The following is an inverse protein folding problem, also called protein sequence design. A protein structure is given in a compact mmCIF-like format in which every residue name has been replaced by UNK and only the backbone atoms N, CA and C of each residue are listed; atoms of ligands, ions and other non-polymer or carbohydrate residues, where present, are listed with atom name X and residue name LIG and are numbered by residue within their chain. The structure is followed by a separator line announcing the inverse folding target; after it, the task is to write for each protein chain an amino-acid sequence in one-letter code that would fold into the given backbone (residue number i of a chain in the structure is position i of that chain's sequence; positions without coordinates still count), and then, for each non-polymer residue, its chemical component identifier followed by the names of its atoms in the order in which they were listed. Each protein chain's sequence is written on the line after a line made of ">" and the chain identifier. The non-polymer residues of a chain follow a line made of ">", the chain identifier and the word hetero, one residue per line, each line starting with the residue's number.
data_IF_555442013169
#
_entry.id   IF_555442013169
#
_cell.length_a   1.000
_cell.length_b   1.000
_cell.length_c   1.000
_cell.angle_alpha   90.00
_cell.angle_beta   90.00
_cell.angle_gamma   90.00
#
_symmetry.space_group_name_H-M   'P 1'
#
loop_
_entity.id
_entity.type
_entity.pdbx_description
1 polymer ?
#
# COMPACT_ATOMS: atom_id res chain seq x y z
N UNK A 1 -10.88 -3.70 -7.25
CA UNK A 1 -10.22 -2.52 -6.96
C UNK A 1 -9.21 -2.66 -7.24
N UNK A 2 -7.68 -1.57 -7.81
CA UNK A 2 -6.74 -1.80 -8.03
C UNK A 2 -6.15 -0.73 -6.96
N UNK A 3 -5.32 -1.02 -5.87
CA UNK A 3 -4.47 0.00 -5.39
C UNK A 3 -2.86 0.12 -5.42
N UNK A 4 -2.21 1.07 -5.86
CA UNK A 4 -1.07 0.58 -5.83
C UNK A 4 -0.35 1.84 -4.27
N UNK A 5 0.77 1.19 -4.52
CA UNK A 5 1.49 2.18 -2.56
C UNK A 5 2.99 2.42 -3.14
N UNK A 6 3.44 3.51 -2.50
CA UNK A 6 4.92 3.32 -2.93
C UNK A 6 5.50 3.60 -1.81
N UNK A 7 6.75 2.55 -1.08
CA UNK A 7 7.42 3.09 -0.06
C UNK A 7 8.51 3.18 -0.22
N UNK A 8 9.29 4.12 0.49
CA UNK A 8 10.55 4.37 0.68
C UNK A 8 11.05 4.59 2.05
N UNK A 9 12.55 3.80 1.43
CA UNK A 9 13.30 3.20 3.37
C UNK A 9 14.42 4.50 2.85
N UNK A 10 15.12 5.52 4.23
CA UNK A 10 15.74 6.26 4.05
C UNK A 10 16.88 5.67 5.63
N UNK A 11 18.19 5.80 4.52
CA UNK A 11 19.37 5.50 5.77
C UNK A 11 20.27 6.48 5.93
N UNK A 12 20.76 6.55 7.30
CA UNK A 12 21.77 7.66 7.67
C UNK A 12 22.68 6.99 8.00
N UNK A 13 23.82 6.74 7.53
CA UNK A 13 25.14 6.75 7.15
C UNK A 13 25.85 5.35 6.65
N UNK A 14 27.27 5.91 6.16
CA UNK A 14 28.35 4.89 5.62
C UNK A 14 27.31 4.31 4.33
N UNK A 15 28.20 4.72 3.15
CA UNK A 15 28.61 4.06 1.88
C UNK A 15 28.45 2.72 1.58
N UNK A 16 27.88 1.67 2.42
CA UNK A 16 28.47 0.33 1.81
C UNK A 16 28.18 0.43 0.35
N UNK A 17 28.90 -0.40 -0.13
CA UNK A 17 28.50 -0.87 -1.69
C UNK A 17 27.80 -2.29 -1.62
N UNK A 18 26.36 -1.58 -2.21
CA UNK A 18 25.42 -2.86 -1.50
C UNK A 18 25.38 -3.37 -2.71
N UNK A 19 25.25 -4.67 -3.29
CA UNK A 19 25.52 -5.09 -4.53
C UNK A 19 24.17 -4.99 -4.57
N UNK A 20 23.82 -4.87 -5.61
CA UNK A 20 22.46 -4.49 -6.84
C UNK A 20 21.38 -5.75 -6.40
N UNK A 21 21.93 -6.85 -6.53
CA UNK A 21 21.13 -8.12 -6.38
C UNK A 21 20.59 -8.15 -4.69
N UNK A 22 21.63 -7.78 -3.44
CA UNK A 22 21.12 -7.82 -2.48
C UNK A 22 19.79 -6.41 -1.99
N UNK A 23 20.04 -5.86 -3.24
CA UNK A 23 19.48 -4.24 -2.98
C UNK A 23 18.06 -4.81 -3.34
N UNK A 24 17.75 -5.33 -4.47
CA UNK A 24 16.55 -5.87 -4.72
C UNK A 24 16.07 -6.71 -3.98
N UNK A 25 16.45 -7.90 -3.48
CA UNK A 25 16.42 -8.84 -2.43
C UNK A 25 15.29 -8.15 -1.36
N UNK A 26 15.98 -6.88 -0.45
CA UNK A 26 15.71 -6.37 0.23
C UNK A 26 14.72 -5.35 -0.26
N UNK A 27 14.73 -4.88 -1.41
CA UNK A 27 13.03 -4.03 -1.53
C UNK A 27 12.10 -5.23 -1.69
N UNK A 28 12.14 -6.55 -2.38
CA UNK A 28 11.22 -7.61 -2.38
C UNK A 28 10.61 -7.89 -1.07
N UNK A 29 11.67 -8.23 0.11
CA UNK A 29 11.60 -8.23 1.09
C UNK A 29 10.62 -7.47 1.90
N UNK A 30 10.67 -6.16 1.81
CA UNK A 30 10.22 -5.22 2.11
C UNK A 30 8.15 -4.98 1.51
N UNK A 31 7.94 -5.17 0.38
CA UNK A 31 7.42 -5.13 -0.76
C UNK A 31 6.65 -6.07 -0.42
N UNK A 32 7.20 -7.41 0.04
CA UNK A 32 6.48 -8.56 0.64
C UNK A 32 5.78 -8.15 2.36
N UNK A 33 6.49 -7.47 3.13
CA UNK A 33 5.91 -7.60 4.53
C UNK A 33 5.05 -6.46 4.51
N UNK A 34 5.37 -5.55 3.96
CA UNK A 34 4.02 -4.42 3.71
C UNK A 34 2.97 -4.96 2.99
N UNK A 35 3.14 -5.40 1.73
CA UNK A 35 1.81 -6.23 1.27
C UNK A 35 0.95 -7.20 2.14
N UNK A 36 1.65 -7.79 3.16
CA UNK A 36 1.21 -8.62 4.05
C UNK A 36 0.30 -7.74 4.86
N UNK A 37 1.25 -6.78 5.91
CA UNK A 37 0.21 -6.29 6.35
C UNK A 37 -1.11 -5.11 6.07
N UNK A 38 -1.01 -4.93 4.58
CA UNK A 38 -1.77 -4.06 3.90
C UNK A 38 -3.76 -5.28 3.97
N UNK A 39 -3.25 -6.29 3.47
CA UNK A 39 -3.91 -7.32 3.13
C UNK A 39 -4.30 -7.80 4.34
N UNK A 40 -4.06 -8.06 5.45
CA UNK A 40 -4.73 -8.36 6.64
C UNK A 40 -5.33 -7.17 7.12
N UNK A 41 -5.05 -6.08 6.63
CA UNK A 41 -5.67 -4.86 7.58
C UNK A 41 -6.82 -4.74 6.58
N UNK A 42 -6.82 -4.70 5.31
CA UNK A 42 -8.19 -5.02 4.81
C UNK A 42 -9.36 -6.21 4.98
N UNK A 43 -8.23 -7.34 5.16
CA UNK A 43 -9.65 -8.80 5.86
C UNK A 43 -9.76 -8.48 6.96
N UNK A 44 -9.69 -7.87 8.22
CA UNK A 44 -9.96 -7.10 9.00
C UNK A 44 -10.99 -6.61 9.03
N UNK A 45 -11.06 -5.58 7.79
CA UNK A 45 -12.07 -4.48 8.34
C UNK A 45 -13.38 -4.96 7.12
N UNK A 46 -13.13 -5.87 6.62
CA UNK A 46 -13.64 -6.67 6.02
C UNK A 46 -14.85 -7.88 6.80
N UNK A 47 -13.73 -8.63 7.40
CA UNK A 47 -14.38 -9.67 7.88
C UNK A 47 -14.92 -9.51 9.67
N UNK A 48 -13.68 -9.12 10.45
CA UNK A 48 -13.88 -8.86 11.85
C UNK A 48 -14.64 -7.73 12.32
N UNK A 49 -14.52 -6.17 11.44
CA UNK A 49 -15.21 -5.03 11.51
C UNK A 49 -16.38 -4.57 10.44
N UNK A 50 -16.31 -5.35 9.72
CA UNK A 50 -17.46 -5.50 8.68
C UNK A 50 -18.12 -3.77 8.15
N UNK A 51 -16.19 -3.06 8.30
CA UNK A 51 -16.98 -1.84 7.73
C UNK A 51 -15.24 -1.41 6.75
N UNK A 52 -16.18 -0.19 5.76
CA UNK A 52 -14.47 0.42 5.37
C UNK A 52 -14.13 1.43 6.52
N UNK A 53 -13.23 1.37 7.04
CA UNK A 53 -12.59 2.08 7.88
C UNK A 53 -11.27 3.25 7.28
N UNK A 54 -11.25 2.30 6.59
CA UNK A 54 -9.95 2.11 5.41
C UNK A 54 -10.36 3.31 4.31
N UNK A 55 -11.47 3.73 4.13
CA UNK A 55 -11.74 5.11 3.25
C UNK A 55 -11.56 4.86 2.21
N UNK A 56 -11.79 2.88 1.38
CA UNK A 56 -11.92 3.03 0.09
C UNK A 56 -13.28 3.39 -0.68
N UNK A 57 -14.49 3.85 0.02
CA UNK A 57 -15.54 3.93 -0.89
C UNK A 57 -15.26 5.63 -1.35
N UNK A 58 -14.10 6.26 -0.95
CA UNK A 58 -13.94 7.54 -1.00
C UNK A 58 -13.14 7.37 -2.80
N UNK A 59 -11.87 6.42 -2.68
CA UNK A 59 -11.92 6.14 -3.97
C UNK A 59 -12.63 6.04 -5.01
N UNK A 60 -13.22 4.40 -4.44
CA UNK A 60 -14.34 4.22 -5.63
C UNK A 60 -15.96 5.42 -5.89
N UNK A 61 -16.27 6.04 -4.86
CA UNK A 61 -17.17 7.36 -5.47
C UNK A 61 -16.47 8.20 -6.21
N UNK A 62 -15.36 8.34 -6.45
CA UNK A 62 -14.22 9.24 -6.92
C UNK A 62 -14.51 9.33 -8.05
N UNK A 63 -14.44 7.96 -8.54
CA UNK A 63 -14.39 6.77 -10.24
C UNK A 63 -15.36 6.97 -10.63
N UNK A 64 -16.60 6.11 -9.73
CA UNK A 64 -18.07 5.30 -10.47
C UNK A 64 -19.05 6.12 -9.24
N UNK A 65 -19.09 7.28 -9.49
CA UNK A 65 -19.91 8.10 -8.67
C UNK A 65 -21.67 7.72 -9.04
N UNK A 66 -21.92 7.19 -9.81
CA UNK A 66 -23.16 6.72 -10.05
C UNK A 66 -23.24 5.35 -10.07
N UNK A 67 -22.66 4.38 -9.86
CA UNK A 67 -22.48 2.90 -9.39
C UNK A 67 -22.56 3.21 -7.95
N UNK A 68 -21.28 4.08 -7.38
CA UNK A 68 -21.70 4.23 -5.46
C UNK A 68 -23.25 4.53 -5.55
N UNK A 69 -23.60 5.41 -5.71
CA UNK A 69 -25.27 5.86 -5.41
C UNK A 69 -26.00 4.93 -5.92
N UNK A 70 -26.13 3.72 -6.65
CA UNK A 70 -26.65 3.09 -7.01
C UNK A 70 -26.80 1.50 -5.94
N UNK A 71 -25.44 1.77 -4.78
CA UNK A 71 -25.04 0.67 -4.16
C UNK A 71 -25.59 0.79 -2.95
N UNK A 72 -25.41 -0.62 -2.31
CA UNK A 72 -25.18 0.24 -0.87
C UNK A 72 -23.49 -0.74 -0.71
N UNK A 73 -22.78 0.56 -0.38
CA UNK A 73 -21.47 0.26 -0.35
C UNK A 73 -20.71 -0.63 0.96
N UNK A 74 -21.35 -0.73 2.24
CA UNK A 74 -21.31 -1.70 3.34
C UNK A 74 -21.70 -2.84 2.94
N UNK A 75 -22.17 -3.41 2.11
CA UNK A 75 -22.55 -4.45 1.81
C UNK A 75 -21.29 -4.99 1.04
N UNK A 76 -21.45 -4.13 -0.32
CA UNK A 76 -20.32 -4.80 -1.34
C UNK A 76 -19.21 -5.00 -1.21
N UNK A 77 -18.34 -3.84 0.05
CA UNK A 77 -17.10 -3.75 0.39
C UNK A 77 -17.04 -4.73 0.83
N UNK A 78 -17.51 -6.08 1.75
CA UNK A 78 -17.37 -7.23 2.79
C UNK A 78 -16.55 -8.15 1.65
N UNK A 79 -17.32 -7.95 0.15
CA UNK A 79 -17.46 -8.65 -0.53
C UNK A 79 -16.08 -8.79 -1.38
N UNK A 80 -15.37 -7.31 -1.47
CA UNK A 80 -14.70 -6.63 -2.82
C UNK A 80 -13.64 -7.30 -2.75
N UNK A 81 -12.72 -7.70 -4.21
CA UNK A 81 -11.70 -8.30 -4.23
C UNK A 81 -10.34 -7.14 -4.37
N UNK A 82 -9.81 -6.80 -3.89
CA UNK A 82 -8.65 -6.58 -3.86
C UNK A 82 -7.63 -6.75 -4.45
N UNK A 83 -6.59 -6.12 -5.70
CA UNK A 83 -5.40 -6.59 -6.19
C UNK A 83 -4.12 -5.30 -5.99
N UNK A 84 -3.36 -5.77 -5.17
CA UNK A 84 -2.78 -4.88 -4.54
C UNK A 84 -1.09 -5.17 -4.78
N UNK A 85 -0.76 -3.93 -5.33
CA UNK A 85 0.82 -3.75 -5.94
C UNK A 85 1.56 -3.07 -4.73
N UNK A 86 2.84 -3.43 -4.46
CA UNK A 86 3.70 -2.61 -3.44
C UNK A 86 5.02 -2.62 -4.42
N UNK A 87 5.48 -1.07 -4.51
CA UNK A 87 6.25 -0.84 -5.75
C UNK A 87 7.60 -0.17 -4.10
N UNK A 88 8.40 -0.67 -4.11
CA UNK A 88 9.48 -0.28 -2.63
C UNK A 88 10.72 0.16 -3.29
N UNK A 89 11.06 1.15 -3.24
CA UNK A 89 12.13 1.82 -3.38
C UNK A 89 13.91 2.25 -2.38
N UNK A 90 14.68 1.94 -2.50
CA UNK A 90 15.46 2.11 -1.30
C UNK A 90 16.11 3.99 -1.99
N UNK A 91 16.52 4.69 -1.17
CA UNK A 91 17.04 6.09 -1.50
C UNK A 91 18.24 6.22 -0.98
N UNK A 92 19.07 6.01 -0.90
CA UNK A 92 21.06 6.60 -0.15
C UNK A 92 21.16 7.69 -0.23
N UNK A 93 21.24 8.73 -0.04
CA UNK A 93 21.92 10.39 -0.17
C UNK A 93 22.16 10.84 1.47
N UNK A 94 23.34 11.56 1.10
CA UNK A 94 23.17 12.43 2.70
C UNK A 94 21.83 13.50 2.03
N UNK A 95 20.61 13.01 3.32
CA UNK A 95 19.43 14.15 3.36
C UNK A 95 19.68 15.19 4.05
N UNK A 96 20.48 16.04 3.53
CA UNK A 96 20.52 17.62 4.19
C UNK A 96 21.63 18.36 3.13
N UNK A 97 20.57 18.84 2.29
CA UNK A 97 21.21 19.80 1.84
C UNK A 97 20.06 21.05 1.98
N UNK A 98 20.71 21.71 3.20
CA UNK A 98 20.10 23.18 3.38
C UNK A 98 20.20 24.32 2.51
N UNK A 99 19.55 24.43 1.30
CA UNK A 99 19.51 25.41 0.72
C UNK A 99 17.65 25.88 0.16
#
# INVERSE_FOLDING_TARGET
>A
MKISLDSKMLHLSKKYKIDTGKTRALKKKIADVVKKDVLKAIEESQKKFQCDYLYFYKYFRGKYNTEYKNMNWNNKYKEAKFNIEINTDIISGNLVNFN
#
